data_IF_813878484782
#
_entry.id   IF_813878484782
#
_cell.length_a   1.000
_cell.length_b   1.000
_cell.length_c   1.000
_cell.angle_alpha   90.00
_cell.angle_beta   90.00
_cell.angle_gamma   90.00
#
_symmetry.space_group_name_H-M   'P 1'
#
loop_
_entity.id
_entity.type
_entity.pdbx_description
1 polymer ?
#
# COMPACT_ATOMS: atom_id res chain seq x y z
N UNK A 1 6.80 9.94 5.62
CA UNK A 1 5.37 9.49 4.43
C UNK A 1 4.68 11.30 4.69
N UNK A 2 3.90 11.38 5.67
CA UNK A 2 3.60 12.82 5.92
C UNK A 2 4.63 13.69 5.99
N UNK A 3 5.22 13.46 6.64
CA UNK A 3 6.77 14.63 6.80
C UNK A 3 7.21 14.96 5.55
N UNK A 4 7.58 13.65 4.61
CA UNK A 4 7.40 14.32 2.96
C UNK A 4 7.21 14.97 2.24
N UNK A 5 5.82 15.77 2.81
CA UNK A 5 4.66 16.00 2.07
C UNK A 5 3.94 15.70 1.37
N UNK A 6 3.51 14.05 1.47
CA UNK A 6 2.81 13.09 0.49
C UNK A 6 1.16 13.17 1.31
N UNK A 7 0.38 13.03 0.82
CA UNK A 7 -0.73 13.57 1.11
C UNK A 7 -1.83 11.91 1.05
N UNK A 8 -2.27 11.66 2.33
CA UNK A 8 -2.30 10.19 2.36
C UNK A 8 -3.86 10.35 1.34
N UNK A 9 -4.38 9.68 0.85
CA UNK A 9 -5.93 9.20 0.14
C UNK A 9 -6.76 8.28 1.27
N UNK A 10 -6.38 7.17 1.46
CA UNK A 10 -6.41 5.63 1.85
C UNK A 10 -5.57 4.93 2.82
N UNK A 11 -6.29 4.38 3.46
CA UNK A 11 -5.76 3.29 4.33
C UNK A 11 -6.46 2.27 4.40
N UNK A 12 -6.27 0.85 4.12
CA UNK A 12 -6.47 -0.26 4.11
C UNK A 12 -5.63 -1.52 4.81
N UNK A 13 -6.18 -2.19 6.06
CA UNK A 13 -5.53 -2.99 7.17
C UNK A 13 -6.16 -3.94 6.74
N UNK A 14 -5.39 -5.05 5.64
CA UNK A 14 -6.16 -6.42 5.72
C UNK A 14 -6.04 -7.38 6.56
N UNK A 15 -5.33 -7.02 7.77
CA UNK A 15 -4.50 -7.93 8.33
C UNK A 15 -3.86 -8.81 7.95
N UNK A 16 -3.85 -10.09 8.76
CA UNK A 16 -3.13 -11.49 8.79
C UNK A 16 -3.50 -12.20 7.33
N UNK A 17 -3.05 -12.37 6.53
CA UNK A 17 -3.45 -13.43 5.04
C UNK A 17 -2.37 -14.22 5.40
N UNK A 18 -3.10 -15.58 4.51
CA UNK A 18 -1.70 -16.59 4.18
C UNK A 18 -1.23 -16.55 3.12
N UNK A 19 0.00 -16.32 2.83
CA UNK A 19 1.11 -16.42 1.65
C UNK A 19 0.65 -17.57 0.71
N UNK A 20 0.70 -17.45 -0.50
CA UNK A 20 0.89 -18.40 -1.78
C UNK A 20 1.57 -19.61 -1.96
N UNK A 21 2.54 -18.35 -1.15
CA UNK A 21 4.40 -19.90 -0.88
C UNK A 21 5.11 -18.98 0.02
N UNK A 22 5.90 -19.95 0.95
CA UNK A 22 6.59 -18.74 2.02
C UNK A 22 7.64 -17.99 1.43
N UNK A 23 7.77 -16.79 2.51
CA UNK A 23 8.79 -15.72 1.89
C UNK A 23 9.69 -15.74 3.13
N UNK A 24 10.90 -15.92 3.37
CA UNK A 24 11.70 -15.90 4.62
C UNK A 24 10.87 -16.62 5.67
N UNK A 25 10.95 -17.87 5.01
CA UNK A 25 10.35 -19.22 5.66
C UNK A 25 8.68 -18.87 6.71
N UNK A 26 8.13 -17.70 6.45
CA UNK A 26 7.62 -17.08 6.98
C UNK A 26 6.14 -17.71 5.69
N UNK A 27 4.43 -18.40 6.59
CA UNK A 27 4.07 -18.83 5.68
C UNK A 27 2.66 -17.89 5.67
N UNK A 28 2.80 -16.71 6.30
CA UNK A 28 1.59 -15.39 7.00
C UNK A 28 2.18 -14.24 6.84
N UNK A 29 1.59 -13.61 6.69
CA UNK A 29 2.01 -12.13 6.68
C UNK A 29 0.83 -11.22 7.25
N UNK A 30 1.01 -9.93 7.33
CA UNK A 30 0.23 -8.88 7.39
C UNK A 30 0.01 -7.73 6.39
N UNK A 31 -0.62 -7.61 5.53
CA UNK A 31 -0.97 -6.66 4.26
C UNK A 31 -1.62 -5.49 4.68
N UNK A 32 -1.18 -4.17 4.22
CA UNK A 32 -1.47 -2.99 4.00
C UNK A 32 -1.49 -2.43 3.01
N UNK A 33 -2.88 -1.79 2.59
CA UNK A 33 -2.98 -0.51 1.28
C UNK A 33 -2.99 0.69 1.56
N UNK A 34 -2.06 0.94 1.06
CA UNK A 34 -1.77 3.08 0.88
C UNK A 34 -1.69 3.28 -0.30
N UNK A 35 -2.98 4.38 -0.52
CA UNK A 35 -3.42 5.03 -1.15
C UNK A 35 -3.23 6.74 -0.92
N UNK A 36 -1.85 6.98 -1.47
CA UNK A 36 -1.44 8.40 -1.44
C UNK A 36 -0.76 9.08 -2.60
N UNK A 37 -0.84 10.23 -2.50
CA UNK A 37 -0.15 11.57 -3.25
C UNK A 37 1.38 12.10 -2.74
N UNK A 38 2.32 11.88 -3.68
CA UNK A 38 3.70 12.43 -3.76
C UNK A 38 3.96 12.77 -4.89
N UNK A 39 5.06 14.10 -4.88
CA UNK A 39 6.43 14.20 -5.90
C UNK A 39 6.78 12.82 -6.45
N UNK A 40 6.97 12.71 -7.61
CA UNK A 40 7.96 10.92 -8.49
C UNK A 40 9.46 11.09 -7.84
N UNK A 41 9.69 12.33 -7.28
CA UNK A 41 11.37 12.12 -6.87
C UNK A 41 11.63 11.41 -5.48
N UNK A 42 10.48 12.06 -4.64
CA UNK A 42 10.90 11.35 -3.31
C UNK A 42 10.32 9.81 -2.80
N UNK A 43 10.22 9.51 -4.02
CA UNK A 43 9.58 8.21 -4.14
C UNK A 43 10.53 6.93 -3.65
N UNK A 44 11.80 7.06 -4.69
CA UNK A 44 13.37 6.71 -4.51
C UNK A 44 13.02 5.87 -2.78
N UNK A 45 13.27 7.61 -2.46
CA UNK A 45 14.19 7.74 -0.80
C UNK A 45 12.93 7.01 0.18
N UNK A 46 11.81 6.77 0.01
CA UNK A 46 10.67 6.10 0.49
C UNK A 46 10.88 4.10 0.39
N UNK A 47 11.20 3.98 -1.04
CA UNK A 47 11.52 2.48 -1.17
C UNK A 47 12.49 2.39 -0.16
N UNK A 48 13.64 3.34 -0.44
CA UNK A 48 14.65 2.55 0.39
C UNK A 48 14.69 2.83 1.71
N UNK A 49 13.87 3.66 2.63
CA UNK A 49 13.35 3.41 3.87
C UNK A 49 12.86 1.75 4.32
N UNK A 50 11.53 1.41 3.12
CA UNK A 50 10.95 0.12 2.84
C UNK A 50 12.15 -1.02 3.00
N UNK A 51 12.92 -0.99 2.43
CA UNK A 51 14.31 -2.23 2.49
C UNK A 51 15.28 -2.17 4.00
N UNK A 52 15.42 -0.96 4.23
CA UNK A 52 15.81 -1.04 5.32
C UNK A 52 15.41 -1.28 6.44
N UNK A 53 14.04 -1.15 6.59
CA UNK A 53 13.10 -1.99 7.80
C UNK A 53 12.94 -3.40 7.00
N UNK A 54 13.56 -4.02 8.42
CA UNK A 54 13.87 -5.62 8.51
C UNK A 54 11.94 -6.25 8.66
N UNK A 55 11.26 -5.68 9.36
CA UNK A 55 9.73 -5.88 9.66
C UNK A 55 8.86 -6.05 8.51
N UNK A 56 9.68 -5.32 7.22
CA UNK A 56 8.88 -5.35 5.97
C UNK A 56 9.47 -6.79 5.20
N UNK A 57 8.21 -7.61 5.34
CA UNK A 57 9.23 -8.28 4.18
C UNK A 57 9.09 -8.61 2.58
N UNK A 58 8.54 -7.68 2.00
CA UNK A 58 7.78 -7.45 0.48
C UNK A 58 7.07 -6.43 0.96
N UNK A 59 6.78 -5.10 -0.45
CA UNK A 59 7.11 -3.86 -1.19
C UNK A 59 6.36 -3.88 -2.29
N UNK A 60 5.12 -3.32 -3.00
CA UNK A 60 5.03 -3.65 -4.55
C UNK A 60 5.09 -1.65 -4.45
N UNK A 61 5.56 -0.73 -4.33
CA UNK A 61 4.57 1.12 -4.89
C UNK A 61 4.24 0.15 -6.71
N UNK A 62 3.18 1.23 -6.59
CA UNK A 62 2.68 0.84 -8.39
C UNK A 62 1.66 2.98 -8.65
N UNK A 63 2.33 3.19 -9.60
CA UNK A 63 1.62 4.58 -10.22
C UNK A 63 0.46 4.54 -10.89
N UNK A 64 -0.38 4.93 -10.31
CA UNK A 64 -1.91 5.18 -10.72
C UNK A 64 -1.69 5.77 -11.87
N UNK A 65 -2.53 5.20 -13.29
CA UNK A 65 -3.03 5.98 -14.18
C UNK A 65 -4.62 6.38 -14.22
N UNK A 66 -4.47 7.72 -15.06
CA UNK A 66 -5.91 7.84 -14.66
C UNK A 66 -7.05 6.49 -14.67
N UNK A 67 -6.78 6.06 -15.39
CA UNK A 67 -8.31 4.67 -15.27
C UNK A 67 -8.16 3.94 -14.20
N UNK A 68 -6.95 3.36 -13.19
CA UNK A 68 -7.19 2.65 -12.29
C UNK A 68 -7.36 3.80 -11.01
N UNK A 69 -6.97 5.19 -11.12
CA UNK A 69 -7.25 6.32 -10.09
C UNK A 69 -9.03 6.13 -10.10
N UNK A 70 -9.80 6.43 -11.37
CA UNK A 70 -10.86 6.15 -11.09
C UNK A 70 -11.69 4.95 -10.49
N UNK A 71 -11.07 3.62 -10.91
CA UNK A 71 -11.59 2.68 -10.38
C UNK A 71 -10.86 2.54 -8.94
N UNK A 72 -10.31 2.54 -8.22
CA UNK A 72 -9.74 2.85 -6.72
C UNK A 72 -11.03 3.80 -6.38
N UNK A 73 -11.51 4.76 -6.94
CA UNK A 73 -12.93 5.61 -6.29
C UNK A 73 -13.84 4.96 -5.80
N UNK A 74 -14.02 4.08 -7.15
CA UNK A 74 -15.01 3.65 -7.13
C UNK A 74 -15.27 1.78 -6.50
N UNK A 75 -13.98 1.30 -5.90
CA UNK A 75 -13.71 0.28 -5.29
C UNK A 75 -13.94 0.77 -3.95
N UNK A 76 -13.42 1.65 -3.08
CA UNK A 76 -13.35 2.59 -2.20
C UNK A 76 -14.77 2.60 -1.62
N UNK A 77 -15.93 3.00 -2.80
CA UNK A 77 -17.16 3.12 -1.90
C UNK A 77 -18.08 1.89 -2.34
N UNK A 78 -17.69 1.13 -2.89
CA UNK A 78 -18.48 -0.31 -2.77
C UNK A 78 -17.56 -0.67 -1.60
N UNK A 79 -16.72 -0.83 -0.98
CA UNK A 79 -16.17 -1.28 0.39
C UNK A 79 -16.91 -0.41 1.68
N UNK A 80 -16.57 0.68 1.68
CA UNK A 80 -17.64 1.43 2.38
C UNK A 80 -18.81 0.75 2.29
N UNK A 81 -19.83 0.81 1.55
CA UNK A 81 -21.18 0.80 1.48
C UNK A 81 -21.47 -0.73 1.99
N UNK A 82 -20.62 -1.86 1.67
CA UNK A 82 -20.49 -3.27 2.72
C UNK A 82 -20.64 -3.02 4.09
N UNK A 83 -19.98 -2.04 4.23
CA UNK A 83 -19.33 -1.53 5.77
C UNK A 83 -20.36 -1.37 6.55
N UNK A 84 -21.85 -0.80 5.66
CA UNK A 84 -22.78 0.13 6.51
C UNK A 84 -23.80 -0.62 6.69
#
# INVERSE_FOLDING_TARGET
MVSKGAEMISKEDWGLKKLAYPIQKKKSGFYHLFEFKIAGEEITAFELEFRRDDSIMRYLTVRLDKHAAAWAEKRRERVKSTKK
#
